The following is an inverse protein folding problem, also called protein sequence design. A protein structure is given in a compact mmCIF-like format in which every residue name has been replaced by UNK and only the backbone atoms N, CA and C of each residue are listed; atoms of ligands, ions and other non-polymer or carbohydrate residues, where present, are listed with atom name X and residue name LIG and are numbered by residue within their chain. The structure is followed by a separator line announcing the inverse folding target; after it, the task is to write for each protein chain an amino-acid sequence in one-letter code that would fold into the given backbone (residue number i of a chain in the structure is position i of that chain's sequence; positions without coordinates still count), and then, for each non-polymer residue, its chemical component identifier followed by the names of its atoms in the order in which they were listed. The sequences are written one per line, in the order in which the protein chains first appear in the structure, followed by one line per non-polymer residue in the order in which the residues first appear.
data_IF_283288574967
#
_entry.id   IF_283288574967
#
_cell.length_a   1.000
_cell.length_b   1.000
_cell.length_c   1.000
_cell.angle_alpha   90.00
_cell.angle_beta   90.00
_cell.angle_gamma   90.00
#
_symmetry.space_group_name_H-M   'P 1'
#
loop_
_entity.id
_entity.type
_entity.pdbx_description
1 polymer ?
#
# COMPACT_ATOMS: atom_id res chain seq x y z
N UNK A 1 -4.16 -13.90 8.02
CA UNK A 1 -3.75 -12.55 7.68
C UNK A 1 -4.82 -12.66 5.96
N UNK A 2 -6.18 -12.10 6.27
CA UNK A 2 -7.36 -12.02 5.59
C UNK A 2 -7.45 -10.93 5.43
N UNK A 3 -7.27 -10.53 3.90
CA UNK A 3 -8.03 -9.43 3.16
C UNK A 3 -9.21 -9.05 3.08
N UNK A 4 -9.89 -8.59 3.01
CA UNK A 4 -11.68 -8.44 2.72
C UNK A 4 -11.88 -7.39 1.90
N UNK A 5 -12.19 -7.90 0.83
CA UNK A 5 -12.31 -6.36 -0.49
C UNK A 5 -13.96 -6.26 -0.55
N UNK A 6 -14.47 -5.30 -0.70
CA UNK A 6 -15.91 -5.06 -0.43
C UNK A 6 -15.62 -3.43 -1.51
N UNK A 7 -17.08 -3.23 -1.59
CA UNK A 7 -17.86 -2.50 -2.82
C UNK A 7 -17.04 -2.43 -3.92
N UNK A 8 -17.40 -3.29 -4.57
CA UNK A 8 -17.11 -3.96 -6.28
C UNK A 8 -15.63 -3.51 -6.65
N UNK A 9 -14.62 -3.93 -5.24
CA UNK A 9 -13.40 -3.93 -5.70
C UNK A 9 -12.77 -2.57 -4.82
N UNK A 10 -12.96 -1.73 -4.67
CA UNK A 10 -13.19 -0.21 -4.24
C UNK A 10 -12.16 -0.09 -2.91
N UNK A 11 -12.62 -0.96 -2.00
CA UNK A 11 -11.98 -0.63 -0.73
C UNK A 11 -11.76 -2.32 -0.10
N UNK A 12 -10.75 -2.14 0.45
CA UNK A 12 -9.72 -2.77 1.23
C UNK A 12 -9.44 -2.94 3.12
N UNK A 13 -10.13 -4.06 3.53
CA UNK A 13 -9.85 -4.13 4.69
C UNK A 13 -9.52 -5.14 5.54
N UNK A 14 -9.28 -5.50 6.81
CA UNK A 14 -8.95 -6.57 7.27
C UNK A 14 -7.23 -6.28 7.71
N UNK A 15 -6.37 -7.73 7.91
CA UNK A 15 -4.87 -7.42 8.07
C UNK A 15 -4.09 -8.72 6.78
N UNK A 16 -3.60 -8.29 6.17
CA UNK A 16 -2.94 -7.91 4.86
C UNK A 16 -2.38 -7.55 3.95
N UNK A 17 -2.00 -7.87 2.57
CA UNK A 17 -1.76 -6.99 1.59
C UNK A 17 -2.68 -7.52 0.16
N UNK A 18 -3.29 -6.52 -0.82
CA UNK A 18 -3.87 -6.66 -1.96
C UNK A 18 -3.42 -6.11 -3.24
N UNK A 19 -3.16 -6.97 -4.25
CA UNK A 19 -2.84 -6.32 -5.36
C UNK A 19 -3.99 -5.88 -6.42
N UNK A 20 -3.70 -4.84 -7.23
CA UNK A 20 -4.78 -4.69 -8.51
C UNK A 20 -5.04 -5.41 -9.01
N UNK A 21 -5.49 -5.00 -9.90
CA UNK A 21 -6.00 -6.45 -10.73
C UNK A 21 -5.81 -5.93 -12.43
N UNK A 22 -4.76 -4.98 -12.81
CA UNK A 22 -3.87 -4.28 -13.99
C UNK A 22 -2.89 -3.93 -13.21
N UNK A 23 -1.90 -4.73 -14.15
CA UNK A 23 -0.32 -4.07 -14.03
C UNK A 23 -0.04 -2.69 -14.68
N UNK A 24 1.02 -2.04 -14.15
CA UNK A 24 1.68 -0.54 -14.76
C UNK A 24 2.60 -1.08 -16.14
N UNK A 25 1.68 -1.08 -16.98
CA UNK A 25 2.81 -1.56 -18.19
C UNK A 25 3.12 0.14 -19.34
N UNK A 26 2.64 1.42 -18.70
CA UNK A 26 2.98 2.73 -18.76
C UNK A 26 4.22 3.18 -18.54
N UNK A 27 5.09 4.01 -19.52
CA UNK A 27 5.63 4.60 -18.68
C UNK A 27 5.25 5.70 -17.37
N UNK A 28 4.70 5.92 -17.77
CA UNK A 28 3.51 7.19 -16.40
C UNK A 28 2.24 6.66 -16.02
N UNK A 29 2.42 6.39 -14.55
CA UNK A 29 0.58 5.82 -14.02
C UNK A 29 0.62 6.85 -13.13
N UNK A 30 -0.82 7.05 -12.55
CA UNK A 30 -1.43 7.71 -11.43
C UNK A 30 -2.83 6.80 -10.54
N UNK A 31 -2.59 6.49 -9.54
CA UNK A 31 -3.84 6.11 -9.03
C UNK A 31 -3.92 6.86 -7.49
N UNK A 32 -4.98 6.67 -6.70
CA UNK A 32 -4.87 7.36 -6.01
C UNK A 32 -5.92 6.37 -4.58
N UNK A 33 -5.49 6.51 -3.56
CA UNK A 33 -6.26 5.65 -2.39
C UNK A 33 -6.63 6.88 -1.40
N UNK A 34 -8.17 6.85 -0.79
CA UNK A 34 -8.61 7.31 0.12
C UNK A 34 -8.53 6.74 1.61
N UNK A 35 -7.84 7.56 2.68
CA UNK A 35 -8.11 6.47 4.10
C UNK A 35 -9.76 7.05 4.59
N UNK A 36 -10.19 5.61 4.85
CA UNK A 36 -11.65 5.98 5.04
C UNK A 36 -11.67 5.72 6.52
N UNK A 37 -10.38 5.29 6.94
CA UNK A 37 -10.78 4.51 8.73
C UNK A 37 -8.73 4.89 9.11
N UNK A 38 -8.44 5.57 9.89
CA UNK A 38 -6.99 5.01 10.00
C UNK A 38 -7.01 4.16 10.62
N UNK A 39 -5.67 3.97 10.97
CA UNK A 39 -4.92 2.45 11.10
C UNK A 39 -3.65 2.16 10.58
N UNK A 40 -2.98 0.89 10.98
CA UNK A 40 -2.24 0.29 10.18
C UNK A 40 -2.18 0.16 8.59
N UNK A 41 -1.62 0.76 7.73
CA UNK A 41 -1.98 1.01 6.18
C UNK A 41 -0.86 0.50 5.47
N UNK A 42 -0.74 0.44 4.32
CA UNK A 42 0.62 1.15 3.69
C UNK A 42 -0.26 0.93 1.92
N UNK A 43 0.04 1.67 1.16
CA UNK A 43 0.25 1.73 0.01
C UNK A 43 1.11 1.66 -0.99
N UNK A 44 1.19 1.42 -2.43
CA UNK A 44 2.80 1.23 -3.18
C UNK A 44 2.65 0.42 -4.55
N UNK A 45 3.54 0.03 -4.49
CA UNK A 45 3.71 -1.01 -5.90
C UNK A 45 4.69 -2.11 -5.55
N UNK A 46 4.11 -3.60 -6.11
CA UNK A 46 4.73 -4.92 -5.91
C UNK A 46 4.30 -5.17 -7.16
N UNK A 47 5.40 -6.32 -7.21
CA UNK A 47 5.22 -7.39 -8.39
C UNK A 47 4.40 -8.48 -8.06
N UNK A 48 4.18 -9.83 -8.49
CA UNK A 48 3.34 -10.71 -8.22
C UNK A 48 3.79 -11.87 -7.25
N UNK A 49 5.43 -11.63 -6.67
CA UNK A 49 6.01 -12.47 -5.78
C UNK A 49 6.00 -11.84 -4.61
N UNK A 50 5.48 -10.71 -3.95
CA UNK A 50 5.78 -9.78 -2.99
C UNK A 50 4.94 -10.69 -1.85
N UNK A 51 5.11 -11.13 -0.32
CA UNK A 51 4.46 -11.20 0.34
C UNK A 51 3.61 -10.55 0.88
N UNK A 52 2.27 -10.81 0.42
CA UNK A 52 1.24 -10.48 0.95
C UNK A 52 0.73 -10.66 2.52
N UNK A 53 0.95 -11.57 2.93
CA UNK A 53 0.94 -12.11 4.64
C UNK A 53 1.93 -10.87 5.66
N UNK A 54 1.83 -10.01 4.72
CA UNK A 54 2.23 -8.95 5.71
C UNK A 54 1.03 -7.50 6.08
N UNK A 55 1.29 -6.63 6.89
CA UNK A 55 0.40 -5.50 7.54
C UNK A 55 1.08 -4.35 6.29
N UNK A 56 2.21 -3.98 6.15
CA UNK A 56 2.46 -3.08 5.67
C UNK A 56 3.21 -3.20 3.80
N UNK A 57 4.05 -4.35 3.43
CA UNK A 57 4.90 -4.24 2.46
C UNK A 57 5.77 -3.68 2.89
N UNK A 58 6.69 -3.57 1.91
CA UNK A 58 8.27 -3.32 1.77
C UNK A 58 9.31 -4.02 2.28
N UNK A 59 9.14 -5.20 2.75
CA UNK A 59 9.78 -5.69 3.87
C UNK A 59 10.46 -7.34 2.48
N UNK A 60 10.23 -6.84 1.27
CA UNK A 60 10.46 -8.05 -0.04
C UNK A 60 11.58 -7.19 -0.93
N UNK A 61 12.24 -7.70 -1.61
CA UNK A 61 12.76 -6.89 -3.04
C UNK A 61 11.77 -6.75 -3.92
N UNK A 62 10.55 -7.37 -3.56
CA UNK A 62 9.25 -7.23 -5.06
C UNK A 62 8.48 -6.48 -4.52
N UNK A 63 8.57 -5.01 -3.75
CA UNK A 63 7.50 -3.78 -2.94
C UNK A 63 8.52 -2.78 -2.30
N UNK A 64 7.07 -1.63 -3.12
CA UNK A 64 8.33 -0.68 -2.37
C UNK A 64 6.51 0.46 -1.84
N UNK A 65 6.73 0.69 -0.52
CA UNK A 65 5.29 1.14 0.01
C UNK A 65 5.49 2.22 0.77
N UNK A 66 4.30 3.16 0.77
CA UNK A 66 4.28 3.97 2.00
C UNK A 66 3.02 3.84 2.87
N UNK A 67 3.92 3.62 4.22
CA UNK A 67 2.84 3.32 5.30
C UNK A 67 1.98 4.84 6.24
N UNK A 68 1.22 3.98 6.80
CA UNK A 68 0.67 4.98 7.94
C UNK A 68 1.51 5.97 9.23
N UNK A 69 2.91 5.44 8.80
CA UNK A 69 3.42 5.93 9.74
C UNK A 69 4.54 7.47 8.46
N UNK A 70 4.34 7.03 7.29
CA UNK A 70 4.84 8.29 6.65
C UNK A 70 6.11 7.66 6.13
N UNK A 71 6.34 6.40 6.23
CA UNK A 71 7.96 6.01 5.74
C UNK A 71 7.58 5.28 4.14
N UNK A 72 8.57 5.63 3.42
CA UNK A 72 8.67 4.92 1.93
C UNK A 72 9.72 3.73 2.32
N UNK A 73 9.28 2.43 2.55
CA UNK A 73 10.21 0.87 2.39
C UNK A 73 10.16 0.48 1.43
N UNK A 74 11.22 -0.25 1.36
CA UNK A 74 11.85 -1.54 0.17
C UNK A 74 12.75 -2.21 0.64
N UNK A 75 12.46 -4.02 0.52
CA UNK A 75 13.82 -4.84 1.25
C UNK A 75 14.29 -4.19 2.23
N UNK A 76 13.18 -4.36 3.66
CA UNK A 76 13.04 -3.98 4.94
C UNK A 76 13.96 -2.76 5.14
N UNK A 77 14.31 -1.57 4.14
CA UNK A 77 15.05 -0.42 4.17
C UNK A 77 14.36 0.57 4.07
N UNK A 78 14.38 1.78 5.47
CA UNK A 78 13.74 2.71 4.92
C UNK A 78 14.40 4.07 4.01
N UNK A 79 13.84 3.94 3.20
CA UNK A 79 14.33 5.05 2.00
C UNK A 79 13.92 5.85 2.66
N UNK A 80 13.05 6.83 2.93
CA UNK A 80 12.19 8.33 3.32
C UNK A 80 11.66 8.46 3.84
N UNK A 81 11.48 9.66 4.81
CA UNK A 81 9.75 10.16 5.33
C UNK A 81 9.56 10.92 5.56
N UNK A 82 8.16 10.91 4.70
CA UNK A 82 7.58 12.31 4.23
C UNK A 82 7.01 13.14 5.51
N UNK A 83 7.19 14.56 5.12
CA UNK A 83 7.35 15.07 5.78
C UNK A 83 5.52 15.50 6.69
N UNK A 84 4.48 15.43 5.82
CA UNK A 84 3.44 15.44 6.11
C UNK A 84 2.95 13.85 6.34
N UNK A 85 2.13 13.46 7.47
CA UNK A 85 1.62 11.98 7.16
C UNK A 85 0.12 12.17 7.19
N UNK A 86 -0.11 11.13 6.34
CA UNK A 86 -1.24 11.17 5.74
C UNK A 86 -2.18 10.87 6.81
N UNK A 87 -3.83 11.97 7.25
CA UNK A 87 -4.62 11.72 7.80
C UNK A 87 -6.08 10.85 7.65
N UNK A 88 -6.91 10.31 8.41
CA UNK A 88 -8.01 9.85 8.05
C UNK A 88 -8.92 11.09 7.17
N UNK A 89 -9.66 10.50 6.10
CA UNK A 89 -10.32 11.57 5.11
C UNK A 89 -8.87 11.81 4.17
N UNK A 90 -7.78 12.05 3.66
CA UNK A 90 -7.22 12.44 3.11
C UNK A 90 -6.74 11.38 1.58
N UNK A 91 -6.01 11.76 0.40
CA UNK A 91 -6.58 11.20 -0.42
C UNK A 91 -4.97 11.37 -0.93
N UNK A 92 -4.11 9.89 -1.15
CA UNK A 92 -3.11 9.88 -1.46
C UNK A 92 -2.63 9.55 -2.52
#
# INVERSE_FOLDING_TARGET
HEVVIVMNGLRACGQGCALTNVPLVQSKSYFEVKIRQDGIWAVGLATRNTDLNTSTGGNDPESWTLNSTGIIRHNKEELHKVQTVAQEGDII
#
